data_IF_647638141726
#
_entry.id   IF_647638141726
#
_cell.length_a   1.000
_cell.length_b   1.000
_cell.length_c   1.000
_cell.angle_alpha   90.00
_cell.angle_beta   90.00
_cell.angle_gamma   90.00
#
_symmetry.space_group_name_H-M   'P 1'
#
loop_
_entity.id
_entity.type
_entity.pdbx_description
1 polymer ?
#
# COMPACT_ATOMS: atom_id res chain seq x y z
N UNK A 1 -4.33 -19.28 15.87
CA UNK A 1 -3.55 -18.96 14.73
C UNK A 1 -3.78 -18.03 14.04
N UNK A 2 -5.10 -18.48 13.13
CA UNK A 2 -5.92 -17.66 12.38
C UNK A 2 -7.19 -17.40 12.70
N UNK A 3 -7.22 -16.44 13.54
CA UNK A 3 -8.44 -15.76 13.81
C UNK A 3 -8.31 -14.19 13.85
N UNK A 4 -8.92 -13.91 12.67
CA UNK A 4 -9.22 -12.49 12.08
C UNK A 4 -9.03 -11.84 13.17
N UNK A 5 -8.15 -10.79 13.55
CA UNK A 5 -8.61 -10.34 14.85
C UNK A 5 -8.40 -8.35 14.48
N UNK A 6 -9.25 -7.88 14.77
CA UNK A 6 -9.47 -6.25 14.51
C UNK A 6 -7.89 -5.75 14.78
N UNK A 7 -7.31 -5.05 14.57
CA UNK A 7 -5.84 -4.34 15.26
C UNK A 7 -6.55 -3.37 16.02
N UNK A 8 -6.14 -3.03 17.25
CA UNK A 8 -6.47 -2.04 18.22
C UNK A 8 -6.04 -1.09 17.41
N UNK A 9 -6.66 0.00 17.24
CA UNK A 9 -7.01 1.19 16.49
C UNK A 9 -5.79 1.88 17.82
N UNK A 10 -4.38 2.50 16.50
CA UNK A 10 -3.68 3.25 17.83
C UNK A 10 -3.70 4.88 17.97
N UNK A 11 -5.07 5.46 17.73
CA UNK A 11 -5.08 6.61 17.97
C UNK A 11 -6.20 7.09 18.49
N UNK A 12 -7.34 6.97 19.62
CA UNK A 12 -8.49 7.82 19.82
C UNK A 12 -9.20 8.53 19.57
N UNK A 13 -8.87 9.30 18.26
CA UNK A 13 -9.86 10.05 16.95
C UNK A 13 -9.04 9.11 15.84
N UNK A 14 -9.78 9.22 14.79
CA UNK A 14 -9.44 9.01 12.96
C UNK A 14 -10.84 9.70 12.64
N UNK A 15 -9.80 10.72 11.42
CA UNK A 15 -10.96 11.48 10.34
C UNK A 15 -11.18 10.56 9.27
N UNK A 16 -11.98 10.64 9.03
CA UNK A 16 -12.01 10.43 7.31
C UNK A 16 -12.11 11.61 6.84
N UNK A 17 -11.09 11.29 5.62
CA UNK A 17 -10.82 12.39 4.56
C UNK A 17 -11.00 11.95 3.00
N UNK A 18 -12.37 12.71 2.11
CA UNK A 18 -12.67 11.99 0.83
C UNK A 18 -11.70 12.98 0.05
N UNK A 19 -11.11 12.56 -0.72
CA UNK A 19 -10.83 12.95 -1.89
C UNK A 19 -11.20 13.07 -3.25
N UNK A 20 -12.01 12.18 -3.41
CA UNK A 20 -13.58 12.43 -4.64
C UNK A 20 -12.88 11.82 -5.80
N UNK A 21 -12.97 12.75 -6.84
CA UNK A 21 -12.43 12.62 -8.20
C UNK A 21 -11.01 12.89 -8.57
N UNK A 22 -10.43 14.01 -7.52
CA UNK A 22 -9.45 14.34 -7.62
C UNK A 22 -8.12 13.71 -6.92
N UNK A 23 -8.51 12.81 -6.53
CA UNK A 23 -7.43 11.21 -6.06
C UNK A 23 -6.62 11.03 -7.06
N UNK A 24 -5.43 10.73 -6.97
CA UNK A 24 -4.74 10.30 -8.05
C UNK A 24 -5.03 8.91 -8.45
N UNK A 25 -5.34 8.23 -7.66
CA UNK A 25 -6.20 6.73 -7.70
C UNK A 25 -7.35 6.62 -8.39
N UNK A 26 -8.09 7.97 -8.93
CA UNK A 26 -9.28 8.06 -9.64
C UNK A 26 -8.90 7.42 -11.01
N UNK A 27 -7.95 7.42 -12.02
CA UNK A 27 -7.73 7.08 -13.18
C UNK A 27 -7.45 5.72 -13.40
N UNK A 28 -7.23 4.79 -11.91
CA UNK A 28 -7.39 3.26 -12.59
C UNK A 28 -8.35 2.54 -11.81
N UNK A 29 -8.17 1.34 -12.06
CA UNK A 29 -9.28 0.31 -12.20
C UNK A 29 -9.47 -0.06 -10.31
N UNK A 30 -9.95 0.52 -9.90
CA UNK A 30 -10.67 0.61 -8.20
C UNK A 30 -10.83 -0.80 -7.93
N UNK A 31 -11.67 -2.01 -8.75
CA UNK A 31 -11.85 -3.40 -8.29
C UNK A 31 -10.80 -3.73 -8.10
N UNK A 32 -9.46 -3.60 -9.09
CA UNK A 32 -8.20 -4.47 -8.99
C UNK A 32 -7.63 -4.10 -7.39
N UNK A 33 -7.79 -3.24 -6.32
CA UNK A 33 -7.07 -2.31 -5.97
C UNK A 33 -7.03 -3.73 -4.58
N UNK A 34 -5.30 -3.63 -4.14
CA UNK A 34 -5.08 -4.56 -2.83
C UNK A 34 -5.06 -3.99 -2.31
N UNK A 35 -5.26 -3.43 -0.67
CA UNK A 35 -4.73 -3.30 0.60
C UNK A 35 -3.75 -3.99 1.35
N UNK A 36 -4.33 -3.87 2.57
CA UNK A 36 -3.31 -5.11 3.62
C UNK A 36 -3.77 -6.50 3.80
N UNK A 37 -5.46 -6.68 3.76
CA UNK A 37 -5.49 -8.15 4.19
C UNK A 37 -6.12 -8.78 2.43
N UNK A 38 -6.13 -9.75 2.82
CA UNK A 38 -6.71 -11.11 1.74
C UNK A 38 -8.33 -10.07 1.57
N UNK A 39 -9.18 -9.78 2.23
CA UNK A 39 -10.10 -9.04 2.35
C UNK A 39 -10.48 -8.19 1.56
N UNK A 40 -10.63 -8.12 0.49
CA UNK A 40 -10.22 -6.42 -0.29
C UNK A 40 -11.86 -5.42 -0.06
N UNK A 41 -12.99 -6.17 0.62
CA UNK A 41 -14.02 -5.41 0.29
C UNK A 41 -14.02 -4.41 1.08
N UNK A 42 -13.00 -3.88 2.20
CA UNK A 42 -12.62 -2.88 3.04
C UNK A 42 -12.13 -1.72 1.94
N UNK A 43 -11.24 -2.28 1.37
CA UNK A 43 -10.24 -1.52 0.23
C UNK A 43 -11.08 -1.18 -0.85
N UNK A 44 -12.18 -1.99 -1.70
CA UNK A 44 -12.99 -1.72 -2.80
C UNK A 44 -14.21 -0.26 -2.12
N UNK A 45 -14.40 -0.75 -1.00
CA UNK A 45 -15.50 0.13 -0.19
C UNK A 45 -14.77 1.16 -0.10
N UNK A 46 -13.70 1.41 0.16
CA UNK A 46 -12.91 2.97 0.61
C UNK A 46 -12.39 3.92 -0.98
N UNK A 47 -12.48 2.88 -2.02
CA UNK A 47 -11.92 3.37 -2.98
C UNK A 47 -12.87 2.83 -4.04
N UNK A 48 -13.73 3.40 -4.59
CA UNK A 48 -14.94 3.24 -5.64
C UNK A 48 -15.26 4.13 -7.14
N UNK A 49 -15.12 4.23 -8.06
CA UNK A 49 -15.18 5.28 -9.03
C UNK A 49 -15.43 7.08 -8.29
N UNK A 50 -14.55 7.68 -8.35
CA UNK A 50 -14.75 9.10 -7.80
C UNK A 50 -15.14 9.28 -6.51
N UNK A 51 -15.06 8.05 -5.90
CA UNK A 51 -14.83 8.11 -4.38
C UNK A 51 -13.66 7.68 -3.76
N UNK A 52 -12.56 8.35 -2.81
CA UNK A 52 -11.34 7.37 -2.44
C UNK A 52 -11.73 8.10 -1.01
N UNK A 53 -11.67 7.13 -0.01
CA UNK A 53 -11.21 7.41 1.57
C UNK A 53 -10.14 6.69 2.32
N UNK A 54 -9.55 8.03 3.03
CA UNK A 54 -8.59 7.50 3.78
C UNK A 54 -8.83 7.83 5.27
N UNK A 55 -8.06 7.25 6.05
CA UNK A 55 -8.46 7.22 7.44
C UNK A 55 -7.46 8.05 8.64
N UNK A 56 -7.26 9.29 8.73
CA UNK A 56 -6.44 10.26 8.96
C UNK A 56 -6.14 10.17 10.46
N UNK A 57 -5.00 9.81 11.12
CA UNK A 57 -5.09 10.43 12.44
C UNK A 57 -5.35 11.62 12.51
N UNK A 58 -6.36 11.68 13.66
CA UNK A 58 -6.85 13.37 14.20
C UNK A 58 -5.43 14.46 14.76
N UNK A 59 -4.64 13.75 15.41
CA UNK A 59 -3.71 14.17 15.71
C UNK A 59 -2.63 15.47 14.47
N UNK A 60 -2.58 14.57 13.46
CA UNK A 60 -1.85 14.90 11.85
C UNK A 60 -3.17 16.09 11.60
N UNK A 61 -4.36 16.24 11.52
CA UNK A 61 -4.98 16.75 10.98
C UNK A 61 -5.39 18.51 12.64
N UNK A 62 -5.23 18.29 13.24
CA UNK A 62 -5.22 19.66 14.36
C UNK A 62 -4.00 19.75 14.46
N UNK A 63 -2.55 19.55 14.34
CA UNK A 63 -1.58 20.37 13.86
C UNK A 63 -1.37 21.58 13.01
N UNK A 64 -0.63 22.21 14.06
CA UNK A 64 -0.42 23.70 12.98
C UNK A 64 0.69 23.44 12.64
N UNK A 65 1.83 22.43 12.86
CA UNK A 65 3.04 22.33 12.64
C UNK A 65 3.19 21.00 12.20
N UNK A 66 3.99 20.26 11.22
CA UNK A 66 4.34 19.18 10.70
C UNK A 66 5.48 19.04 10.69
N UNK A 67 6.33 18.71 11.28
CA UNK A 67 7.68 18.10 11.31
C UNK A 67 7.94 16.75 10.63
N UNK A 68 8.50 16.78 9.49
CA UNK A 68 9.16 15.07 8.66
C UNK A 68 10.21 15.11 8.65
N UNK A 69 10.95 13.73 9.15
CA UNK A 69 12.24 13.75 9.42
C UNK A 69 12.35 12.53 8.76
N UNK A 70 12.01 11.74 7.17
CA UNK A 70 12.72 10.85 6.74
C UNK A 70 14.26 10.60 6.39
N UNK A 71 14.74 9.35 6.11
CA UNK A 71 15.60 8.38 5.88
C UNK A 71 15.50 8.65 4.29
N UNK A 72 16.50 9.03 3.51
CA UNK A 72 16.66 8.54 2.22
C UNK A 72 17.39 7.34 1.69
N UNK A 73 16.31 6.84 1.59
CA UNK A 73 16.56 5.26 0.91
C UNK A 73 15.62 4.42 -0.55
N UNK A 74 15.89 3.71 -1.23
CA UNK A 74 15.45 3.34 -2.23
C UNK A 74 13.95 2.53 -1.32
N UNK A 75 13.09 2.49 -2.35
CA UNK A 75 11.72 1.78 -2.43
C UNK A 75 11.31 0.77 -3.37
N UNK A 76 11.32 -0.23 -3.18
CA UNK A 76 10.78 -1.09 -4.36
C UNK A 76 9.24 -0.77 -5.30
N UNK A 77 8.70 -0.20 -4.41
CA UNK A 77 6.99 0.16 -4.88
C UNK A 77 7.20 1.47 -5.23
N UNK A 78 8.02 2.76 -4.75
CA UNK A 78 7.05 3.93 -4.61
C UNK A 78 8.49 4.71 -5.24
N UNK A 79 9.77 4.18 -5.80
CA UNK A 79 11.15 4.48 -6.00
C UNK A 79 12.19 4.66 -5.16
N UNK A 80 11.40 5.51 -4.23
CA UNK A 80 12.42 6.25 -2.75
C UNK A 80 11.51 6.34 -1.76
N UNK A 81 11.71 6.24 -0.90
CA UNK A 81 11.35 6.73 0.68
C UNK A 81 12.23 8.42 0.76
N UNK A 82 11.15 8.97 0.84
CA UNK A 82 11.32 10.44 1.05
C UNK A 82 10.03 11.07 1.97
N UNK A 83 10.02 12.46 1.81
CA UNK A 83 8.69 12.91 2.69
C UNK A 83 7.40 12.10 2.35
N UNK A 84 6.76 12.13 0.92
CA UNK A 84 5.80 11.62 0.58
C UNK A 84 5.47 10.24 1.07
N UNK A 85 6.55 9.13 1.14
CA UNK A 85 6.88 8.12 1.82
C UNK A 85 5.87 8.18 3.19
N UNK A 86 6.47 8.89 4.09
CA UNK A 86 6.32 8.86 5.76
C UNK A 86 4.92 8.89 5.80
N UNK A 87 4.56 9.87 4.49
CA UNK A 87 2.86 10.44 4.40
C UNK A 87 2.05 9.21 4.61
N UNK A 88 2.18 7.70 4.21
CA UNK A 88 1.91 6.75 4.17
C UNK A 88 1.54 6.32 6.36
N UNK A 89 2.34 6.50 6.72
CA UNK A 89 2.01 6.41 8.27
C UNK A 89 0.60 6.81 8.84
N UNK A 90 0.57 8.43 8.08
CA UNK A 90 -0.71 9.21 8.86
C UNK A 90 -1.94 8.18 8.59
N UNK A 91 -2.01 7.40 8.04
CA UNK A 91 -3.44 6.86 7.46
C UNK A 91 -3.19 5.70 8.83
N UNK A 92 -4.72 6.04 9.48
CA UNK A 92 -4.57 4.69 10.73
C UNK A 92 -4.97 3.13 10.39
N UNK A 93 -6.07 3.05 9.09
CA UNK A 93 -6.30 1.95 8.69
C UNK A 93 -5.94 1.32 7.33
N UNK A 94 -4.98 -0.03 7.64
CA UNK A 94 -4.09 -0.15 6.86
C UNK A 94 -4.94 -0.68 5.41
N UNK A 95 -6.16 -1.05 5.43
CA UNK A 95 -7.49 -1.35 4.47
C UNK A 95 -7.96 -0.64 3.39
N UNK A 96 -7.07 1.27 3.38
CA UNK A 96 -7.35 2.49 3.09
C UNK A 96 -6.15 2.47 2.12
N UNK A 97 -5.01 1.57 2.47
CA UNK A 97 -3.83 1.85 1.44
C UNK A 97 -3.81 0.83 0.77
N UNK A 98 -4.06 1.77 -0.73
CA UNK A 98 -3.78 0.64 -2.08
C UNK A 98 -2.28 0.11 -1.92
N UNK A 99 -1.96 -1.17 -1.97
CA UNK A 99 -0.74 -1.34 -2.41
C UNK A 99 0.27 -1.71 -3.82
N UNK A 100 -1.21 -2.43 -4.31
CA UNK A 100 -1.10 -2.83 -5.72
C UNK A 100 -2.39 -3.06 -6.51
N UNK A 101 -2.19 -3.20 -7.85
CA UNK A 101 -3.97 -3.75 -8.32
C UNK A 101 -3.30 -4.98 -8.76
N UNK A 102 -4.40 -6.18 -8.70
CA UNK A 102 -4.19 -7.56 -9.11
C UNK A 102 -4.11 -7.87 -10.03
N UNK A 103 -2.66 -8.64 -10.45
CA UNK A 103 -2.63 -8.92 -12.11
C UNK A 103 -1.31 -8.11 -12.30
N UNK A 104 -1.47 -8.60 -13.21
CA UNK A 104 0.26 -8.13 -14.58
C UNK A 104 -0.02 -7.03 -15.58
N UNK A 105 0.09 -6.03 -15.57
CA UNK A 105 1.13 -4.83 -16.21
C UNK A 105 -0.20 -4.80 -17.48
N UNK A 106 -0.35 -5.88 -18.40
CA UNK A 106 -0.75 -6.62 -19.58
C UNK A 106 -2.23 -6.36 -19.14
N UNK A 107 -2.94 -6.09 -17.96
CA UNK A 107 -3.98 -6.65 -17.74
C UNK A 107 -4.52 -5.89 -16.55
N UNK A 108 -3.84 -4.20 -16.52
CA UNK A 108 -4.22 -3.08 -16.43
C UNK A 108 -3.93 -3.15 -14.07
N UNK A 109 -3.09 -4.49 -14.00
CA UNK A 109 -2.68 -5.16 -12.87
C UNK A 109 -1.32 -4.68 -12.29
N UNK A 110 -1.14 -4.38 -11.06
CA UNK A 110 1.02 -3.82 -11.01
C UNK A 110 1.44 -4.85 -9.85
N UNK A 111 0.71 -6.00 -9.77
CA UNK A 111 0.86 -7.32 -8.69
C UNK A 111 2.58 -8.20 -9.16
N UNK A 112 2.72 -8.34 -10.35
CA UNK A 112 3.81 -8.59 -10.99
C UNK A 112 4.60 -8.27 -11.99
N UNK A 113 5.76 -8.55 -11.94
CA UNK A 113 6.57 -7.82 -13.07
C UNK A 113 6.39 -9.48 -14.52
N UNK A 114 6.67 -10.29 -14.05
CA UNK A 114 6.56 -11.48 -14.79
C UNK A 114 5.91 -12.64 -14.13
N UNK A 115 4.49 -12.60 -14.33
CA UNK A 115 4.26 -14.00 -13.60
C UNK A 115 3.83 -15.00 -14.35
N UNK A 116 4.21 -16.10 -14.02
CA UNK A 116 3.95 -17.60 -14.23
C UNK A 116 2.76 -18.28 -14.31
N UNK A 117 2.12 -19.07 -14.71
CA UNK A 117 0.53 -19.48 -14.32
C UNK A 117 0.15 -19.75 -13.31
N UNK A 118 1.30 -20.51 -12.05
CA UNK A 118 0.63 -20.37 -10.94
C UNK A 118 0.89 -19.58 -9.82
N UNK A 119 1.76 -18.50 -10.47
CA UNK A 119 1.50 -17.29 -9.69
C UNK A 119 -0.51 -16.77 -9.70
N UNK A 120 -0.85 -16.85 -10.51
CA UNK A 120 -2.06 -16.51 -11.25
C UNK A 120 -3.47 -17.26 -10.32
N UNK A 121 -3.01 -18.72 -10.09
CA UNK A 121 -3.41 -19.74 -9.45
C UNK A 121 -3.11 -19.19 -8.06
N UNK A 122 -2.08 -18.72 -7.05
CA UNK A 122 -1.92 -18.79 -5.94
C UNK A 122 -2.98 -17.67 -5.48
N UNK A 123 -2.95 -16.40 -6.19
CA UNK A 123 -3.94 -15.21 -6.64
C UNK A 123 -4.95 -15.50 -6.26
N UNK A 124 -5.64 -16.85 -7.18
CA UNK A 124 -7.26 -17.31 -7.04
C UNK A 124 -7.73 -17.99 -6.07
N UNK A 125 -6.49 -18.82 -5.53
CA UNK A 125 -6.93 -19.57 -4.40
C UNK A 125 -6.92 -18.72 -3.20
N UNK A 126 -5.49 -17.74 -3.29
CA UNK A 126 -5.74 -16.56 -2.11
C UNK A 126 -7.25 -16.11 -1.80
N UNK A 127 -7.92 -15.69 -3.10
CA UNK A 127 -9.06 -14.55 -2.78
C UNK A 127 -10.31 -15.47 -2.78
N UNK A 128 -10.44 -16.81 -3.26
CA UNK A 128 -11.70 -17.62 -2.75
C UNK A 128 -11.40 -18.25 -1.61
N UNK A 129 -10.08 -18.75 -1.11
CA UNK A 129 -10.15 -20.01 0.23
C UNK A 129 -9.54 -18.86 1.52
N UNK A 130 -8.82 -17.64 1.06
CA UNK A 130 -8.64 -17.21 2.65
C UNK A 130 -9.32 -15.90 2.70
N UNK A 131 -9.53 -15.06 1.26
CA UNK A 131 -10.46 -13.99 1.41
C UNK A 131 -12.06 -14.27 1.52
N UNK A 132 -12.79 -15.07 0.60
CA UNK A 132 -13.90 -15.66 0.78
C UNK A 132 -14.49 -16.84 1.53
N UNK A 133 -13.92 -17.84 1.35
CA UNK A 133 -14.09 -18.77 2.75
C UNK A 133 -13.09 -19.24 4.01
N UNK A 134 -12.52 -17.83 4.76
CA UNK A 134 -11.77 -18.10 5.46
C UNK A 134 -11.95 -19.05 6.00
N UNK A 135 -12.87 -19.33 6.77
CA UNK A 135 -13.42 -20.22 7.85
C UNK A 135 -12.75 -21.65 7.59
N UNK A 136 -13.29 -22.14 6.01
CA UNK A 136 -12.60 -23.51 5.79
C UNK A 136 -11.02 -23.61 4.65
N UNK A 137 -11.37 -22.73 3.84
CA UNK A 137 -10.55 -22.48 2.82
C UNK A 137 -9.19 -22.23 3.29
N UNK A 138 -8.62 -21.88 4.12
CA UNK A 138 -7.57 -22.01 5.29
C UNK A 138 -6.47 -23.22 5.04
N UNK A 139 -7.28 -24.68 5.46
CA UNK A 139 -6.66 -25.87 5.47
C UNK A 139 -6.27 -26.09 3.43
N UNK A 140 -7.48 -26.02 2.41
CA UNK A 140 -6.61 -26.24 1.53
C UNK A 140 -5.30 -25.73 1.23
N UNK A 141 -5.73 -24.32 1.53
CA UNK A 141 -5.09 -23.23 1.15
C UNK A 141 -3.38 -23.61 1.90
N UNK A 142 -3.16 -23.93 3.11
CA UNK A 142 -1.87 -24.22 3.51
C UNK A 142 -1.65 -25.84 2.83
N UNK A 143 -1.78 -26.41 2.34
CA UNK A 143 -1.45 -27.69 1.47
C UNK A 143 -1.29 -27.23 -0.28
N UNK A 144 -1.47 -26.22 -0.77
CA UNK A 144 -1.77 -25.20 -1.80
C UNK A 144 0.02 -24.75 -1.29
N UNK A 145 0.10 -24.19 -0.34
CA UNK A 145 1.54 -23.11 0.06
C UNK A 145 2.62 -24.23 0.25
N UNK A 146 2.24 -25.16 0.95
CA UNK A 146 3.52 -26.45 0.92
C UNK A 146 3.58 -26.54 -0.34
N UNK A 147 3.16 -26.97 -1.25
CA UNK A 147 2.80 -28.09 -2.29
C UNK A 147 3.72 -26.37 -3.27
N UNK A 148 2.92 -25.24 -3.31
CA UNK A 148 4.04 -24.00 -4.09
C UNK A 148 5.55 -24.09 -4.18
N UNK A 149 5.53 -24.34 -2.51
CA UNK A 149 6.79 -24.27 -1.58
C UNK A 149 7.95 -25.18 -2.66
N UNK A 150 7.61 -26.53 -2.39
CA UNK A 150 8.30 -27.27 -2.94
C UNK A 150 8.14 -27.23 -4.72
N UNK A 151 7.54 -26.91 -5.40
CA UNK A 151 7.09 -26.37 -6.53
C UNK A 151 8.71 -25.37 -6.99
N UNK A 152 8.85 -24.30 -6.20
CA UNK A 152 9.67 -23.19 -6.44
C UNK A 152 11.51 -24.06 -6.39
N UNK A 153 11.32 -25.04 -5.62
CA UNK A 153 12.63 -25.90 -5.10
C UNK A 153 13.29 -26.11 -6.82
N UNK A 154 12.35 -26.80 -7.14
CA UNK A 154 12.36 -27.89 -8.40
C UNK A 154 12.24 -26.80 -9.71
N UNK A 155 11.69 -25.31 -9.33
CA UNK A 155 11.97 -24.68 -10.52
C UNK A 155 13.18 -23.63 -10.85
N UNK A 156 14.06 -23.25 -12.22
CA UNK A 156 14.95 -22.52 -12.28
C UNK A 156 13.96 -21.05 -11.24
N UNK A 157 15.14 -20.48 -11.09
CA UNK A 157 14.43 -18.56 -10.30
C UNK A 157 14.07 -18.24 -11.37
N UNK A 158 13.30 -17.55 -11.62
CA UNK A 158 12.57 -16.50 -12.47
C UNK A 158 13.52 -15.27 -12.08
N UNK A 159 14.33 -14.60 -13.52
CA UNK A 159 14.77 -13.62 -13.16
C UNK A 159 13.40 -12.77 -13.11
N UNK A 160 14.18 -11.20 -11.99
CA UNK A 160 12.83 -10.24 -12.00
C UNK A 160 11.68 -10.84 -12.05
N UNK A 161 11.49 -11.81 -10.73
CA UNK A 161 10.00 -12.31 -10.49
C UNK A 161 9.55 -11.70 -8.83
N UNK A 162 9.25 -10.39 -9.36
CA UNK A 162 9.13 -9.77 -8.01
C UNK A 162 7.09 -9.80 -8.30
N UNK A 163 6.72 -9.78 -6.92
CA UNK A 163 5.36 -9.81 -6.37
C UNK A 163 4.98 -8.79 -5.18
N UNK A 164 3.65 -9.11 -4.99
CA UNK A 164 3.13 -8.35 -4.64
C UNK A 164 2.93 -6.43 -4.73
N UNK A 165 3.59 -6.00 -6.25
CA UNK A 165 3.85 -4.92 -6.09
C UNK A 165 5.46 -4.67 -5.94
N UNK A 166 6.49 -5.30 -5.24
CA UNK A 166 7.33 -4.57 -5.16
C UNK A 166 9.00 -4.84 -6.50
N UNK A 167 8.35 -4.37 -7.21
CA UNK A 167 8.81 -3.87 -8.44
C UNK A 167 8.95 -2.37 -9.19
N UNK A 168 9.55 -2.20 -9.76
CA UNK A 168 9.87 -0.53 -10.26
C UNK A 168 8.50 -0.25 -11.13
N UNK A 169 7.93 -0.86 -11.56
CA UNK A 169 6.63 -1.22 -12.56
C UNK A 169 5.12 -0.99 -11.67
N UNK A 170 5.48 -0.65 -10.26
CA UNK A 170 4.03 -0.66 -9.65
C UNK A 170 3.60 0.88 -9.79
N UNK A 171 2.59 1.21 -10.08
CA UNK A 171 2.02 2.08 -10.63
C UNK A 171 0.50 2.28 -9.92
N UNK A 172 0.89 1.99 -8.35
CA UNK A 172 -0.28 2.14 -7.49
C UNK A 172 -0.12 2.86 -5.93
N UNK A 173 0.99 2.27 -5.94
CA UNK A 173 1.30 3.11 -4.09
C UNK A 173 2.13 4.38 -4.17
N UNK A 174 2.34 5.01 -5.49
CA UNK A 174 2.87 5.95 -5.33
C UNK A 174 1.77 6.79 -5.68
N UNK A 175 0.73 7.03 -6.42
CA UNK A 175 -0.33 7.67 -6.28
C UNK A 175 -1.18 7.57 -5.00
N UNK A 176 -1.19 6.60 -4.05
CA UNK A 176 -2.09 6.59 -2.90
C UNK A 176 -1.20 7.48 -1.93
N UNK A 177 0.40 7.24 -2.39
CA UNK A 177 0.96 8.35 -1.04
C UNK A 177 1.06 10.06 -1.55
N UNK A 178 0.66 10.59 -2.79
CA UNK A 178 0.66 11.62 -3.24
C UNK A 178 -0.79 12.03 -2.59
N UNK A 179 -2.25 10.93 -2.61
CA UNK A 179 -2.73 11.34 -1.76
C UNK A 179 -2.78 11.40 -0.73
N UNK A 180 -2.41 10.86 0.12
CA UNK A 180 -1.83 11.49 1.45
C UNK A 180 -1.56 12.27 1.73
N UNK A 181 -0.49 12.76 0.78
CA UNK A 181 0.55 13.63 1.11
C UNK A 181 -0.10 15.22 0.55
N UNK A 182 -1.11 15.04 -0.46
CA UNK A 182 -2.24 16.19 -1.46
C UNK A 182 -3.35 16.64 0.96
N UNK A 183 -3.94 15.26 1.29
CA UNK A 183 -4.38 15.66 2.71
C UNK A 183 -3.29 15.82 3.85
N UNK A 184 -2.68 15.47 3.91
CA UNK A 184 -1.43 16.23 4.33
C UNK A 184 -1.52 18.01 4.53
N UNK A 185 -1.24 18.35 3.32
CA UNK A 185 -1.22 19.89 2.93
C UNK A 185 -2.86 20.48 3.21
N UNK A 186 -3.62 20.12 2.88
CA UNK A 186 -4.60 20.35 2.48
C UNK A 186 -5.85 20.16 3.09
N UNK A 187 -6.08 19.36 3.64
CA UNK A 187 -7.46 18.94 4.49
C UNK A 187 -7.29 19.31 6.49
N UNK A 188 -8.48 20.13 6.57
CA UNK A 188 -9.00 20.63 7.49
C UNK A 188 -9.18 19.35 9.03
N UNK A 189 -9.52 20.04 9.82
CA UNK A 189 -9.45 19.59 11.08
C UNK A 189 -10.85 18.50 11.07
N UNK A 190 -11.55 18.51 10.38
CA UNK A 190 -12.91 18.28 10.07
C UNK A 190 -12.75 16.79 8.87
N UNK A 191 -11.71 17.03 8.26
CA UNK A 191 -11.22 16.62 6.90
C UNK A 191 -11.44 16.75 5.60
N UNK A 192 -12.10 18.19 5.69
CA UNK A 192 -12.58 18.98 4.27
C UNK A 192 -11.10 19.53 3.62
N UNK A 193 -11.55 19.13 2.37
CA UNK A 193 -9.98 19.91 1.50
C UNK A 193 -10.14 21.10 1.03
N UNK A 194 -9.35 22.20 1.32
CA UNK A 194 -9.06 23.27 0.59
C UNK A 194 -8.21 23.46 -0.39
N UNK A 195 -8.44 23.97 -1.36
CA UNK A 195 -7.68 24.38 -2.73
C UNK A 195 -6.18 24.88 -2.36
N UNK A 196 -5.67 25.93 -1.28
CA UNK A 196 -4.58 26.04 -0.28
C UNK A 196 -4.07 24.99 1.12
N UNK A 197 -2.70 24.90 1.54
CA UNK A 197 -2.62 24.27 2.21
C UNK A 197 -3.11 24.78 3.42
N UNK A 198 -3.37 24.31 4.52
CA UNK A 198 -4.15 24.34 5.58
C UNK A 198 -2.65 24.65 7.01
N UNK A 199 -1.80 24.08 6.81
CA UNK A 199 -0.73 23.40 7.67
C UNK A 199 0.55 23.61 7.58
N UNK A 200 1.40 24.09 8.34
CA UNK A 200 2.75 24.50 7.98
C UNK A 200 3.59 23.01 7.97
N UNK A 201 4.31 22.69 7.15
CA UNK A 201 5.19 22.01 6.88
C UNK A 201 6.59 22.35 6.56
N UNK A 202 7.39 21.15 7.77
CA UNK A 202 9.13 21.41 7.29
C UNK A 202 9.14 19.94 7.06
N UNK A 203 10.53 20.06 6.37
CA UNK A 203 10.78 18.86 6.19
C UNK A 203 12.65 18.60 6.29
N UNK A 204 13.42 17.68 6.85
CA UNK A 204 14.22 17.29 6.80
C UNK A 204 14.57 16.13 6.42
N UNK A 205 15.29 16.18 5.10
CA UNK A 205 15.57 14.52 5.19
C UNK A 205 17.20 14.17 5.83
N UNK A 206 17.38 13.47 6.14
CA UNK A 206 18.34 12.75 6.61
C UNK A 206 19.15 11.81 5.68
N UNK A 207 19.90 12.10 5.16
CA UNK A 207 20.72 11.86 4.04
C UNK A 207 22.10 11.21 4.41
N UNK A 208 22.84 10.86 5.78
CA UNK A 208 24.11 10.98 6.07
C UNK A 208 24.50 9.95 5.97
N UNK A 209 23.83 8.90 5.70
CA UNK A 209 24.01 7.34 5.42
C UNK A 209 22.72 7.21 4.34
N UNK A 210 22.63 7.09 3.03
CA UNK A 210 21.21 5.96 2.29
C UNK A 210 21.42 5.14 2.84
N UNK A 211 20.09 4.44 1.45
CA UNK A 211 20.18 3.53 1.12
C UNK A 211 19.88 2.67 0.07
N UNK A 212 20.26 1.78 -0.64
CA UNK A 212 20.40 1.53 -1.74
C UNK A 212 20.03 0.09 -1.71
N UNK A 213 19.82 -0.50 -3.44
CA UNK A 213 19.77 -1.96 -3.49
C UNK A 213 17.83 -2.26 -3.06
N UNK A 214 18.01 -3.40 -2.58
CA UNK A 214 17.13 -4.00 -1.75
C UNK A 214 15.82 -3.10 -0.81
N UNK A 215 15.76 -2.00 -1.19
CA UNK A 215 14.88 -1.22 -0.08
C UNK A 215 13.50 -1.47 -0.33
N UNK A 216 12.64 -1.27 0.73
CA UNK A 216 13.18 -0.56 2.36
C UNK A 216 13.02 -1.49 2.69
N UNK A 217 13.37 -3.00 2.98
CA UNK A 217 13.59 -3.88 4.35
C UNK A 217 15.05 -4.26 3.93
N UNK A 218 15.76 -4.22 3.42
CA UNK A 218 17.46 -4.64 2.74
C UNK A 218 18.25 -3.51 2.32
N UNK A 219 18.09 -2.32 2.59
CA UNK A 219 18.71 -1.35 1.85
C UNK A 219 20.16 -1.66 1.83
N UNK A 220 21.03 -1.27 1.15
CA UNK A 220 22.63 -1.29 1.22
C UNK A 220 23.07 -0.17 1.78
N UNK A 221 23.71 0.36 2.99
CA UNK A 221 24.02 1.53 3.40
C UNK A 221 25.18 2.65 1.93
N UNK A 222 24.43 3.57 1.63
CA UNK A 222 25.29 4.22 0.56
C UNK A 222 25.94 5.67 1.19
N UNK A 223 26.82 6.08 1.04
CA UNK A 223 27.55 7.50 2.04
C UNK A 223 27.07 8.76 0.83
N UNK A 224 25.87 9.65 1.31
CA UNK A 224 25.54 10.41 0.47
C UNK A 224 26.16 11.51 -0.01
#
# INVERSE_FOLDING_TARGET
MWKRKRLKRGVDKTVAVRLGPESYMDPVDNSLLYGADYDRRETARAHQSHQHEYRIAAEVLTSDVIISVPKLKVHSKVGTTLNIKNMVGINTDKNHLAHYRIGPSTKGGDEFSNPRWYDKLDRKLSDLLVGRFWRWGKYPFLGWRVFHKVMRLVQPPAKDAFAYGNWHGNDTAWRMALDLNRILLTADDSGRLHESPVRRYFSLIDGVVGGQGDGPLHPDAFPS
#
